data_IF_031648666367
#
_entry.id   IF_031648666367
#
_cell.length_a   1.000
_cell.length_b   1.000
_cell.length_c   1.000
_cell.angle_alpha   90.00
_cell.angle_beta   90.00
_cell.angle_gamma   90.00
#
_symmetry.space_group_name_H-M   'P 1'
#
loop_
_entity.id
_entity.type
_entity.pdbx_description
1 polymer ?
#
# COMPACT_ATOMS: atom_id res chain seq x y z
N UNK A 1 20.68 -17.80 12.30
CA UNK A 1 20.67 -16.58 12.46
C UNK A 1 18.96 -16.64 12.37
N UNK A 2 18.39 -16.67 11.47
CA UNK A 2 17.19 -16.98 11.20
C UNK A 2 16.37 -18.09 10.66
N UNK A 3 17.03 -19.21 11.07
CA UNK A 3 16.24 -20.33 10.84
C UNK A 3 14.86 -20.94 11.89
N UNK A 4 14.11 -20.76 11.43
CA UNK A 4 12.62 -21.22 11.46
C UNK A 4 11.88 -22.05 11.31
N UNK A 5 10.99 -22.83 11.97
CA UNK A 5 9.40 -23.86 11.54
C UNK A 5 9.26 -22.83 10.54
N UNK A 6 8.87 -21.14 10.82
CA UNK A 6 8.62 -20.43 10.17
C UNK A 6 8.80 -20.44 7.96
N UNK A 7 10.17 -20.86 8.40
CA UNK A 7 10.37 -20.88 6.91
C UNK A 7 9.76 -21.89 6.16
N UNK A 8 9.43 -22.76 6.75
CA UNK A 8 9.36 -24.12 5.97
C UNK A 8 7.76 -23.88 5.11
N UNK A 9 6.99 -23.28 5.67
CA UNK A 9 5.65 -22.23 5.69
C UNK A 9 5.79 -21.37 4.04
N UNK A 10 6.96 -20.48 3.93
CA UNK A 10 7.39 -20.18 2.74
C UNK A 10 7.77 -21.12 1.64
N UNK A 11 8.28 -21.93 1.75
CA UNK A 11 9.41 -22.53 0.76
C UNK A 11 7.86 -24.01 0.34
N UNK A 12 6.90 -23.64 1.40
CA UNK A 12 5.73 -24.53 0.97
C UNK A 12 4.52 -23.73 0.03
N UNK A 13 4.91 -22.58 0.22
CA UNK A 13 3.80 -21.55 -0.67
C UNK A 13 4.63 -21.06 -1.69
N UNK A 14 5.61 -21.16 -2.14
CA UNK A 14 6.60 -21.13 -3.69
C UNK A 14 6.51 -22.80 -3.71
N UNK A 15 6.28 -23.51 -3.25
CA UNK A 15 6.19 -24.94 -4.11
C UNK A 15 4.68 -24.78 -4.52
N UNK A 16 3.71 -24.43 -4.10
CA UNK A 16 2.43 -24.70 -4.63
C UNK A 16 2.50 -23.43 -5.94
N UNK A 17 3.02 -22.54 -5.23
CA UNK A 17 2.65 -21.37 -6.76
C UNK A 17 3.81 -20.53 -6.63
N UNK A 18 4.86 -21.15 -7.99
CA UNK A 18 6.45 -20.58 -8.43
C UNK A 18 6.15 -19.33 -8.73
N UNK A 19 4.77 -19.02 -8.85
CA UNK A 19 4.75 -17.58 -9.63
C UNK A 19 3.94 -16.58 -8.82
N UNK A 20 3.86 -17.21 -7.27
CA UNK A 20 3.06 -16.35 -6.37
C UNK A 20 3.97 -14.96 -6.37
N UNK A 21 3.34 -14.01 -6.15
CA UNK A 21 3.93 -12.38 -6.88
C UNK A 21 3.81 -11.51 -5.17
N UNK A 22 3.20 -12.04 -4.35
CA UNK A 22 3.52 -12.02 -2.63
C UNK A 22 2.93 -12.61 -2.09
N UNK A 23 3.82 -13.31 -0.75
CA UNK A 23 3.53 -13.97 0.00
C UNK A 23 1.83 -14.12 1.06
N UNK A 24 1.42 -12.61 1.25
CA UNK A 24 -0.06 -12.72 2.14
C UNK A 24 -0.38 -12.61 0.86
N UNK A 25 -0.53 -13.72 -0.60
CA UNK A 25 -1.84 -14.06 -1.09
C UNK A 25 -1.64 -15.53 -0.97
N UNK A 26 -1.06 -16.52 -0.14
CA UNK A 26 -0.81 -17.75 -0.54
C UNK A 26 -1.94 -18.22 0.81
N UNK A 27 -2.69 -18.68 0.85
CA UNK A 27 -3.78 -19.47 1.74
C UNK A 27 -3.13 -19.36 3.10
N UNK A 28 -2.29 -19.70 3.17
CA UNK A 28 -1.53 -19.83 4.74
C UNK A 28 -1.33 -18.98 5.21
N UNK A 29 -0.50 -17.65 4.89
CA UNK A 29 -0.54 -16.33 5.18
C UNK A 29 -1.73 -14.95 5.51
N UNK A 30 -2.79 -15.21 4.42
CA UNK A 30 -3.50 -14.74 4.25
C UNK A 30 -4.57 -14.84 5.51
N UNK A 31 -4.62 -16.68 5.80
CA UNK A 31 -5.39 -17.03 7.24
C UNK A 31 -4.34 -16.23 8.25
N UNK A 32 -3.35 -16.05 8.39
CA UNK A 32 -2.82 -15.97 9.58
C UNK A 32 -2.70 -14.37 9.86
N UNK A 33 -2.57 -13.77 8.62
CA UNK A 33 -3.21 -12.27 8.73
C UNK A 33 -4.05 -11.62 9.13
N UNK A 34 -5.26 -12.32 8.82
CA UNK A 34 -6.89 -12.03 8.49
C UNK A 34 -7.04 -12.39 9.88
N UNK A 35 -6.51 -13.56 10.77
CA UNK A 35 -6.99 -14.28 12.09
C UNK A 35 -6.15 -13.28 13.16
N UNK A 36 -5.04 -12.68 12.72
CA UNK A 36 -4.33 -11.92 13.70
C UNK A 36 -4.54 -10.76 13.61
N UNK A 37 -5.21 -9.57 12.49
CA UNK A 37 -4.91 -8.06 12.22
C UNK A 37 -5.61 -7.50 13.46
N UNK A 38 -6.62 -8.14 14.70
CA UNK A 38 -7.11 -6.63 14.81
C UNK A 38 -6.78 -6.78 16.21
N UNK A 39 -5.57 -8.53 16.78
CA UNK A 39 -5.03 -8.34 17.93
C UNK A 39 -3.73 -7.26 17.93
N UNK A 40 -3.46 -7.12 16.54
CA UNK A 40 -2.19 -6.52 15.87
C UNK A 40 -2.78 -5.10 16.00
N UNK A 41 -3.86 -4.73 15.66
CA UNK A 41 -4.13 -3.17 16.05
C UNK A 41 -4.66 -2.61 17.40
N UNK A 42 -4.50 -3.75 18.00
CA UNK A 42 -4.71 -3.19 19.43
C UNK A 42 -3.48 -2.83 20.24
N UNK A 43 -2.76 -3.91 19.92
CA UNK A 43 -1.21 -3.84 20.60
C UNK A 43 -0.60 -2.34 19.99
N UNK A 44 -0.34 -2.04 18.76
CA UNK A 44 -0.39 -1.07 18.04
C UNK A 44 -0.77 0.09 18.56
N UNK A 45 -2.20 0.38 18.76
CA UNK A 45 -2.79 1.23 19.59
C UNK A 45 -2.56 1.63 20.56
N UNK A 46 -2.47 0.64 21.98
CA UNK A 46 -2.28 0.39 23.27
C UNK A 46 -1.03 1.05 23.04
N UNK A 47 0.44 0.43 22.56
CA UNK A 47 1.58 1.31 22.27
C UNK A 47 1.97 2.62 22.31
N UNK A 48 1.25 3.34 21.17
CA UNK A 48 0.96 4.27 20.86
C UNK A 48 0.26 5.38 21.77
N UNK A 49 -0.51 4.82 22.68
CA UNK A 49 -1.01 5.53 23.96
C UNK A 49 -0.41 5.93 25.07
N UNK A 50 0.68 4.72 25.08
CA UNK A 50 1.25 5.10 25.98
C UNK A 50 2.82 5.22 26.04
N UNK A 51 3.04 5.99 24.78
CA UNK A 51 4.09 6.30 24.25
C UNK A 51 5.48 5.38 23.86
N UNK A 52 5.16 3.72 23.68
CA UNK A 52 6.20 2.88 23.45
C UNK A 52 6.31 2.80 22.22
N UNK A 53 7.98 2.89 21.56
CA UNK A 53 8.09 2.76 20.40
C UNK A 53 8.12 1.49 19.88
N UNK A 54 7.02 1.26 18.67
CA UNK A 54 6.44 -0.18 17.93
C UNK A 54 7.22 0.03 16.45
N UNK A 55 8.32 0.54 16.02
CA UNK A 55 8.31 1.16 14.34
C UNK A 55 8.01 -0.14 13.58
N UNK A 56 8.45 -1.48 13.57
CA UNK A 56 8.63 -2.62 13.34
C UNK A 56 7.12 -2.70 13.40
N UNK A 57 6.33 -3.19 14.25
CA UNK A 57 4.75 -3.52 14.42
C UNK A 57 3.85 -2.21 13.51
N UNK A 58 3.91 -1.09 13.72
CA UNK A 58 3.38 -0.13 13.11
C UNK A 58 3.47 -0.26 11.50
N UNK A 59 4.56 -0.18 11.06
CA UNK A 59 5.27 0.02 9.73
C UNK A 59 4.88 -1.04 9.08
N UNK A 60 4.81 -2.57 9.49
CA UNK A 60 4.05 -3.42 9.09
C UNK A 60 2.58 -3.46 8.80
N UNK A 61 1.92 -2.72 9.86
CA UNK A 61 0.25 -2.56 10.00
C UNK A 61 0.24 -1.79 8.99
N UNK A 62 0.73 -0.65 8.64
CA UNK A 62 0.92 0.37 7.38
C UNK A 62 1.18 -0.02 6.00
N UNK A 63 2.30 -0.68 5.85
CA UNK A 63 2.21 -1.81 4.77
C UNK A 63 0.83 -2.88 4.35
N UNK A 64 0.29 -3.73 5.31
CA UNK A 64 -0.24 -4.54 5.21
C UNK A 64 -1.67 -3.55 4.55
N UNK A 65 -2.33 -2.48 5.54
CA UNK A 65 -3.22 -1.46 5.26
C UNK A 65 -3.36 -0.77 3.83
N UNK A 66 -1.82 -0.76 3.32
CA UNK A 66 -1.60 0.15 2.30
C UNK A 66 -1.72 -0.94 0.92
N UNK A 67 -1.59 -2.25 0.82
CA UNK A 67 -1.47 -3.41 -0.21
C UNK A 67 -2.98 -3.54 -0.15
N UNK A 68 -3.62 -3.80 0.67
CA UNK A 68 -4.97 -4.01 0.39
C UNK A 68 -5.71 -3.09 0.31
N UNK A 69 -5.40 -1.71 -0.17
CA UNK A 69 -6.39 -0.58 -0.50
C UNK A 69 -6.12 -0.28 -1.92
N UNK A 70 -7.36 -0.63 -2.55
CA UNK A 70 -7.31 -0.63 -4.00
C UNK A 70 -7.32 0.48 -4.40
N UNK A 71 -7.49 2.14 -3.88
CA UNK A 71 -7.47 3.28 -3.82
C UNK A 71 -6.66 3.95 -2.38
N UNK A 72 -5.50 4.61 -3.10
CA UNK A 72 -4.70 5.01 -2.09
C UNK A 72 -4.71 6.37 -1.72
N UNK A 73 -4.16 7.54 -1.23
CA UNK A 73 -4.27 8.92 -1.28
C UNK A 73 -2.65 9.32 -2.36
N UNK A 74 -2.30 8.80 -3.04
CA UNK A 74 -1.72 8.90 -4.24
C UNK A 74 -2.22 9.47 -4.96
N UNK A 75 -3.23 9.53 -5.27
CA UNK A 75 -4.12 11.01 -6.54
C UNK A 75 -3.68 12.17 -5.66
N UNK A 76 -3.49 12.26 -4.31
CA UNK A 76 -3.15 13.85 -3.99
C UNK A 76 -1.74 14.11 -4.07
N UNK A 77 -1.73 13.17 -4.26
CA UNK A 77 0.09 13.58 -4.45
C UNK A 77 0.50 13.64 -5.89
N UNK A 78 -0.29 13.38 -6.95
CA UNK A 78 0.01 13.41 -8.01
C UNK A 78 -0.65 14.68 -8.23
N UNK A 79 -1.41 15.28 -7.82
CA UNK A 79 -2.39 16.59 -7.79
C UNK A 79 -1.13 17.79 -7.34
N UNK A 80 -0.66 17.26 -6.48
CA UNK A 80 0.96 17.94 -5.74
C UNK A 80 1.59 18.30 -6.89
N UNK A 81 1.81 17.02 -7.45
CA UNK A 81 3.47 17.06 -8.42
C UNK A 81 2.94 18.08 -9.61
N UNK A 82 1.53 17.75 -10.10
CA UNK A 82 0.81 18.21 -11.16
C UNK A 82 0.98 20.26 -10.94
N UNK A 83 0.53 20.50 -9.95
CA UNK A 83 0.44 21.79 -8.89
C UNK A 83 1.80 22.71 -9.16
N UNK A 84 2.74 21.52 -8.67
CA UNK A 84 4.04 22.82 -8.48
C UNK A 84 5.16 22.54 -9.86
N UNK A 85 4.84 21.57 -9.88
CA UNK A 85 5.95 21.00 -11.14
C UNK A 85 5.43 20.44 -12.68
N UNK A 86 4.18 20.69 -13.43
CA UNK A 86 3.80 20.48 -14.42
C UNK A 86 3.76 18.85 -14.45
N UNK A 87 4.02 17.67 -13.58
CA UNK A 87 4.31 16.57 -13.74
C UNK A 87 3.03 15.54 -14.34
N UNK A 88 2.15 16.23 -15.00
CA UNK A 88 0.78 15.50 -15.36
C UNK A 88 0.89 14.39 -14.38
N UNK A 89 -0.51 13.60 -14.74
CA UNK A 89 -0.62 12.84 -14.10
C UNK A 89 -1.98 11.73 -15.30
N UNK A 90 -1.84 10.82 -14.75
CA UNK A 90 -3.11 9.56 -15.66
C UNK A 90 -4.55 9.51 -14.52
N UNK A 91 -6.02 9.53 -15.47
CA UNK A 91 -6.97 9.59 -14.55
C UNK A 91 -7.43 7.79 -14.56
N UNK A 92 -8.42 7.36 -13.65
CA UNK A 92 -9.09 5.96 -13.69
C UNK A 92 -9.54 5.78 -14.68
N UNK A 93 -10.18 7.34 -15.45
CA UNK A 93 -11.70 7.28 -16.35
C UNK A 93 -11.01 6.87 -17.92
N UNK A 94 -10.03 7.47 -18.31
CA UNK A 94 -8.83 7.32 -18.94
C UNK A 94 -8.02 5.88 -19.75
N UNK A 95 -7.59 5.97 -20.83
CA UNK A 95 -6.63 4.69 -21.06
C UNK A 95 -5.41 4.65 -19.99
N UNK A 96 -4.77 4.00 -19.63
CA UNK A 96 -3.34 3.90 -19.07
C UNK A 96 -2.48 4.17 -20.50
N UNK A 97 -1.62 4.77 -19.76
CA UNK A 97 -0.74 6.13 -20.72
C UNK A 97 -0.69 7.15 -20.96
N UNK A 98 -2.40 7.65 -20.83
CA UNK A 98 -2.84 8.69 -21.37
C UNK A 98 -2.60 9.86 -19.74
N UNK A 99 -1.94 11.08 -20.43
CA UNK A 99 -1.65 12.12 -19.50
C UNK A 99 -2.34 13.21 -19.22
N UNK A 100 -2.45 14.32 -18.48
CA UNK A 100 -3.83 15.03 -18.33
C UNK A 100 -2.25 15.78 -16.99
N UNK A 101 -2.73 17.29 -17.44
CA UNK A 101 -1.97 18.38 -16.92
C UNK A 101 -3.30 19.86 -16.33
N UNK A 102 -3.49 20.21 -15.49
CA UNK A 102 -3.97 21.28 -15.15
C UNK A 102 -3.95 22.41 -14.84
N UNK A 103 -4.02 23.40 -15.19
CA UNK A 103 -3.76 25.09 -15.00
C UNK A 103 -4.26 25.27 -13.73
N UNK A 104 -3.45 24.74 -12.44
CA UNK A 104 -4.28 25.35 -11.31
C UNK A 104 -3.86 26.59 -10.93
N UNK A 105 -3.27 27.45 -11.36
CA UNK A 105 -3.50 29.03 -10.94
C UNK A 105 -4.85 29.38 -11.80
N UNK A 106 -5.00 29.10 -13.20
CA UNK A 106 -6.14 29.56 -13.04
C UNK A 106 -7.23 29.22 -12.84
N UNK A 107 -8.35 30.47 -12.57
CA UNK A 107 -9.20 29.96 -11.92
C UNK A 107 -10.22 28.91 -12.72
N UNK A 108 -10.44 29.07 -13.57
CA UNK A 108 -11.17 27.83 -14.37
C UNK A 108 -10.34 26.60 -14.17
N UNK A 109 -9.37 26.25 -13.70
CA UNK A 109 -9.00 24.78 -13.87
C UNK A 109 -8.69 24.72 -15.00
N UNK A 110 -8.83 24.88 -16.32
CA UNK A 110 -8.76 24.35 -17.26
C UNK A 110 -7.72 23.13 -17.61
N UNK A 111 -8.49 21.92 -17.95
CA UNK A 111 -7.08 20.39 -18.42
C UNK A 111 -7.12 19.94 -19.59
N UNK A 112 -6.00 20.02 -20.09
CA UNK A 112 -5.27 19.49 -21.35
C UNK A 112 -5.01 18.26 -21.16
N UNK A 113 -5.18 16.84 -22.12
CA UNK A 113 -4.45 16.06 -22.49
C UNK A 113 -3.46 16.44 -22.70
N UNK A 114 -2.37 15.84 -22.44
CA UNK A 114 -0.77 15.77 -22.92
C UNK A 114 0.08 14.59 -23.33
#
# INVERSE_FOLDING_TARGET
IIRARFLQKITEAYRRDPGLVNLMLDPYFKGALTSSQESWREVVALAIRHGIPVPAFASALAYFDGYRSARLPANLLQAQRDYFGAHTYERVDAPRGQFFHVDWPDPRRPQRPV
#
